data_IF_202349036991
#
_entry.id   IF_202349036991
#
_cell.length_a   1.000
_cell.length_b   1.000
_cell.length_c   1.000
_cell.angle_alpha   90.00
_cell.angle_beta   90.00
_cell.angle_gamma   90.00
#
_symmetry.space_group_name_H-M   'P 1'
#
loop_
_entity.id
_entity.type
_entity.pdbx_description
1 polymer ?
#
# COMPACT_ATOMS: atom_id res chain seq x y z
N UNK A 1 5.54 -40.69 -4.98
CA UNK A 1 3.55 -40.04 -3.95
C UNK A 1 3.62 -40.23 -2.66
N UNK A 2 3.85 -40.93 -1.70
CA UNK A 2 4.03 -41.13 -0.55
C UNK A 2 4.81 -40.01 0.21
N UNK A 3 6.01 -39.97 -0.84
CA UNK A 3 7.11 -39.19 -0.32
C UNK A 3 6.29 -37.54 -0.33
N UNK A 4 6.15 -37.15 -1.19
CA UNK A 4 5.72 -35.72 -1.99
C UNK A 4 4.51 -35.64 -1.21
N UNK A 5 3.36 -36.04 -0.55
CA UNK A 5 2.69 -36.49 0.36
C UNK A 5 2.97 -35.89 1.95
N UNK A 6 4.18 -36.79 2.26
CA UNK A 6 5.02 -36.66 3.60
C UNK A 6 6.02 -35.26 3.50
N UNK A 7 6.67 -34.79 2.62
CA UNK A 7 6.74 -33.65 2.18
C UNK A 7 5.90 -32.21 1.87
N UNK A 8 4.66 -32.08 1.69
CA UNK A 8 3.71 -31.28 1.56
C UNK A 8 3.14 -31.40 2.94
N UNK A 9 3.06 -32.51 3.87
CA UNK A 9 2.23 -32.58 5.13
C UNK A 9 3.16 -32.18 6.08
N UNK A 10 4.97 -32.47 5.79
CA UNK A 10 5.95 -31.26 6.74
C UNK A 10 6.09 -29.77 6.69
N UNK A 11 5.84 -29.45 5.15
CA UNK A 11 5.76 -27.95 5.02
C UNK A 11 4.75 -27.65 5.46
N UNK A 12 3.46 -27.78 5.46
CA UNK A 12 2.22 -27.41 6.01
C UNK A 12 2.26 -27.36 7.90
N UNK A 13 2.67 -28.59 8.19
CA UNK A 13 3.03 -28.54 9.91
C UNK A 13 4.18 -27.46 10.35
N UNK A 14 5.22 -27.30 9.49
CA UNK A 14 6.47 -26.12 9.70
C UNK A 14 5.89 -24.89 8.95
N UNK A 15 4.94 -23.97 8.47
CA UNK A 15 3.88 -23.62 8.31
C UNK A 15 3.00 -23.00 9.26
N UNK A 16 2.53 -23.68 9.64
CA UNK A 16 1.52 -23.84 11.08
C UNK A 16 2.26 -23.64 12.51
N UNK A 17 3.40 -24.02 12.59
CA UNK A 17 4.60 -23.81 14.09
C UNK A 17 4.62 -21.85 13.68
N UNK A 18 5.70 -22.04 12.23
CA UNK A 18 5.96 -20.56 12.09
C UNK A 18 4.97 -19.55 12.48
N UNK A 19 3.74 -19.99 11.89
CA UNK A 19 2.44 -19.01 11.98
C UNK A 19 2.45 -19.09 13.76
N UNK A 20 2.44 -19.82 14.34
CA UNK A 20 2.31 -19.69 15.90
C UNK A 20 3.20 -18.98 16.80
N UNK A 21 4.63 -19.28 16.16
CA UNK A 21 5.75 -18.75 17.31
C UNK A 21 5.64 -17.44 16.54
N UNK A 22 5.41 -16.24 15.67
CA UNK A 22 5.29 -15.77 15.08
C UNK A 22 4.35 -15.15 15.79
N UNK A 23 2.84 -15.47 15.88
CA UNK A 23 2.01 -15.22 17.09
C UNK A 23 2.97 -14.61 18.29
N UNK A 24 3.24 -15.70 18.92
CA UNK A 24 3.91 -15.82 20.26
C UNK A 24 4.65 -14.75 20.34
N UNK A 25 5.44 -14.47 19.53
CA UNK A 25 6.58 -12.83 19.79
C UNK A 25 5.94 -11.78 19.32
N UNK A 26 4.40 -11.74 18.93
CA UNK A 26 3.63 -10.36 18.37
C UNK A 26 3.07 -9.97 19.91
N UNK A 27 3.19 -10.67 20.66
CA UNK A 27 2.40 -9.81 21.97
C UNK A 27 1.04 -10.39 22.01
N UNK A 28 0.15 -10.93 22.45
CA UNK A 28 -1.16 -11.18 22.90
C UNK A 28 -1.44 -10.52 23.53
N UNK A 29 -2.24 -9.36 22.54
CA UNK A 29 -3.69 -8.51 23.42
C UNK A 29 -4.29 -8.51 22.10
N UNK A 30 -5.59 -9.45 22.03
CA UNK A 30 -6.94 -8.48 21.68
C UNK A 30 -6.83 -9.90 20.56
N UNK A 31 -8.17 -10.83 21.42
CA UNK A 31 -9.03 -11.92 20.37
C UNK A 31 -10.14 -12.10 20.82
N UNK A 32 -11.01 -11.58 20.73
CA UNK A 32 -12.38 -11.77 21.88
C UNK A 32 -13.41 -13.56 22.03
N UNK A 33 -13.73 -13.22 23.05
CA UNK A 33 -15.06 -14.58 23.56
C UNK A 33 -14.65 -16.02 24.00
N UNK A 34 -14.69 -16.20 25.06
CA UNK A 34 -16.05 -16.23 25.42
C UNK A 34 -16.10 -16.52 27.14
N UNK A 35 -16.81 -16.78 27.80
CA UNK A 35 -17.56 -16.28 28.95
C UNK A 35 -17.40 -17.43 30.44
N UNK A 36 -17.14 -16.83 31.74
CA UNK A 36 -17.64 -17.24 32.86
C UNK A 36 -17.88 -16.38 33.96
N UNK A 37 -18.80 -16.78 34.56
CA UNK A 37 -19.48 -15.73 35.44
C UNK A 37 -18.92 -16.59 37.27
N UNK A 38 -18.74 -15.61 38.05
CA UNK A 38 -19.03 -16.19 39.90
C UNK A 38 -17.98 -16.86 40.58
N UNK A 39 -17.45 -16.38 41.01
CA UNK A 39 -17.52 -16.76 42.66
C UNK A 39 -16.78 -15.36 43.43
N UNK A 40 -17.64 -15.78 44.73
CA UNK A 40 -16.78 -14.90 46.00
C UNK A 40 -16.05 -15.78 46.49
N UNK A 41 -15.37 -14.74 47.37
CA UNK A 41 -15.31 -14.75 49.28
C UNK A 41 -14.02 -13.75 49.54
N UNK A 42 -14.38 -13.05 50.66
CA UNK A 42 -14.04 -12.25 51.62
C UNK A 42 -12.57 -11.90 51.98
N UNK A 43 -12.42 -11.03 52.68
CA UNK A 43 -11.85 -10.69 53.85
C UNK A 43 -11.24 -9.63 54.26
N UNK A 44 -11.32 -8.81 55.58
CA UNK A 44 -10.75 -7.62 55.73
C UNK A 44 -9.63 -6.88 55.96
N UNK A 45 -9.10 -6.01 56.51
CA UNK A 45 -9.79 -4.94 57.81
C UNK A 45 -8.88 -3.82 58.12
N UNK A 46 -9.99 -2.50 57.95
CA UNK A 46 -9.63 -1.95 59.31
C UNK A 46 -8.24 -0.84 58.88
N UNK A 47 -8.25 0.43 59.48
CA UNK A 47 -9.12 1.66 60.20
C UNK A 47 -8.51 2.52 59.51
N UNK A 48 -9.08 4.02 59.69
CA UNK A 48 -9.37 5.35 60.23
C UNK A 48 -8.14 6.64 60.25
N UNK A 49 -8.71 7.80 60.21
CA UNK A 49 -9.50 8.77 60.73
C UNK A 49 -9.18 10.24 59.47
N UNK A 50 -10.12 11.10 59.67
CA UNK A 50 -9.89 12.42 59.48
C UNK A 50 -11.07 13.59 58.97
N UNK A 51 -11.21 14.39 60.05
CA UNK A 51 -12.44 14.74 59.38
C UNK A 51 -12.69 16.23 58.88
N UNK A 52 -13.22 16.93 58.79
CA UNK A 52 -13.90 17.80 57.89
C UNK A 52 -14.71 19.03 59.09
N UNK A 53 -14.98 20.03 58.87
CA UNK A 53 -16.16 20.94 58.42
C UNK A 53 -16.05 22.39 57.22
N UNK A 54 -17.43 21.88 56.77
CA UNK A 54 -18.57 23.11 56.50
C UNK A 54 -18.56 24.15 55.31
N UNK A 55 -19.79 24.17 54.75
CA UNK A 55 -20.25 24.84 53.99
C UNK A 55 -20.44 26.16 54.70
N UNK A 56 -21.97 27.38 53.98
CA UNK A 56 -22.74 27.60 53.37
C UNK A 56 -23.02 28.08 52.07
N UNK A 57 -24.04 27.41 50.86
CA UNK A 57 -25.29 27.76 51.11
C UNK A 57 -25.52 28.72 49.64
N UNK A 58 -26.15 28.64 48.81
CA UNK A 58 -27.69 28.02 48.66
C UNK A 58 -28.65 28.13 47.44
N UNK A 59 -29.66 27.30 47.30
CA UNK A 59 -31.03 27.53 46.23
C UNK A 59 -30.46 27.75 44.74
N UNK A 60 -31.11 27.01 43.66
CA UNK A 60 -32.41 25.98 44.33
C UNK A 60 -33.38 26.06 42.57
N UNK A 61 -34.15 24.92 42.37
CA UNK A 61 -35.20 25.76 41.52
C UNK A 61 -34.87 25.03 40.12
N UNK A 62 -35.57 24.08 39.32
CA UNK A 62 -36.90 22.93 39.65
C UNK A 62 -37.27 22.37 37.66
N UNK A 63 -37.84 21.10 37.94
CA UNK A 63 -38.01 20.05 36.81
C UNK A 63 -39.47 20.48 37.01
N UNK A 64 -40.11 20.63 35.98
CA UNK A 64 -40.82 19.46 35.68
C UNK A 64 -41.54 19.01 34.00
N UNK A 65 -41.71 17.80 34.08
CA UNK A 65 -43.27 17.42 33.18
C UNK A 65 -44.11 16.34 33.77
N UNK A 66 -44.81 16.14 32.87
CA UNK A 66 -45.63 15.93 31.42
C UNK A 66 -47.00 16.68 30.98
N UNK A 67 -47.29 16.71 29.98
CA UNK A 67 -48.83 16.80 29.11
C UNK A 67 -48.58 16.55 27.69
N UNK A 68 -49.95 15.65 27.55
CA UNK A 68 -50.20 15.34 25.83
C UNK A 68 -50.28 16.27 25.18
N UNK A 69 -50.08 15.48 23.57
CA UNK A 69 -50.94 15.44 22.69
C UNK A 69 -50.80 15.58 20.93
N UNK A 70 -51.26 14.87 20.46
CA UNK A 70 -51.26 15.43 18.64
C UNK A 70 -50.62 15.33 17.71
N UNK A 71 -50.29 14.20 17.14
CA UNK A 71 -49.78 13.51 16.02
C UNK A 71 -50.21 14.35 14.26
N UNK A 72 -49.44 14.57 13.54
CA UNK A 72 -49.82 13.67 12.29
C UNK A 72 -48.87 13.52 11.45
N UNK A 73 -49.49 11.94 10.64
CA UNK A 73 -48.74 10.63 10.09
C UNK A 73 -48.35 11.63 8.68
N UNK A 74 -46.91 11.19 8.26
CA UNK A 74 -46.85 11.73 6.29
C UNK A 74 -46.08 10.46 6.32
N UNK A 75 -46.63 9.47 5.24
CA UNK A 75 -46.62 8.03 4.96
C UNK A 75 -44.93 8.50 3.64
N UNK A 76 -43.96 8.04 3.61
CA UNK A 76 -43.28 7.70 1.82
C UNK A 76 -43.67 6.99 1.42
N UNK A 77 -44.09 6.80 0.24
CA UNK A 77 -44.55 5.99 -0.72
C UNK A 77 -43.03 5.55 -1.78
N UNK A 78 -42.41 4.53 -1.60
CA UNK A 78 -41.39 3.90 -3.20
C UNK A 78 -42.20 3.62 -4.13
N UNK A 79 -41.39 3.50 -5.28
CA UNK A 79 -41.87 3.73 -6.86
C UNK A 79 -41.82 2.22 -7.37
N UNK A 80 -42.43 1.69 -8.39
CA UNK A 80 -42.81 0.37 -8.83
C UNK A 80 -42.05 -0.14 -9.49
N UNK A 81 -41.25 -1.63 -9.55
CA UNK A 81 -40.98 -2.34 -10.26
C UNK A 81 -42.14 -2.76 -11.49
N UNK A 82 -41.36 -2.79 -12.41
CA UNK A 82 -42.40 -4.21 -13.54
C UNK A 82 -40.90 -4.65 -14.40
N UNK A 83 -41.98 -6.30 -14.22
CA UNK A 83 -41.22 -7.43 -15.10
C UNK A 83 -42.36 -7.62 -16.03
N UNK A 84 -42.14 -8.21 -16.99
CA UNK A 84 -42.40 -8.79 -18.37
C UNK A 84 -41.52 -9.77 -19.19
N UNK A 85 -42.19 -11.23 -18.84
CA UNK A 85 -41.61 -12.26 -20.08
C UNK A 85 -43.44 -12.57 -20.34
N UNK A 86 -42.92 -13.52 -21.39
CA UNK A 86 -42.21 -14.44 -21.78
C UNK A 86 -41.94 -15.00 -23.65
N UNK A 87 -40.97 -15.03 -24.23
CA UNK A 87 -40.31 -15.33 -25.40
C UNK A 87 -41.17 -16.62 -26.20
N UNK A 88 -41.39 -16.36 -27.83
CA UNK A 88 -41.52 -17.80 -28.15
C UNK A 88 -41.24 -17.32 -29.67
N UNK A 89 -40.91 -17.66 -30.92
CA UNK A 89 -41.14 -17.73 -32.45
C UNK A 89 -39.77 -18.37 -32.49
N UNK A 90 -39.04 -19.41 -33.53
CA UNK A 90 -38.16 -20.07 -34.09
C UNK A 90 -38.48 -19.92 -35.95
N UNK A 91 -37.76 -20.03 -36.87
CA UNK A 91 -36.99 -20.45 -37.66
C UNK A 91 -36.50 -19.81 -38.65
N UNK A 92 -35.00 -20.07 -38.85
CA UNK A 92 -34.07 -19.96 -40.26
C UNK A 92 -34.71 -20.59 -41.83
N UNK A 93 -33.79 -20.28 -42.55
CA UNK A 93 -32.35 -19.62 -42.76
C UNK A 93 -32.69 -19.35 -44.01
N UNK A 94 -32.36 -17.91 -44.65
CA UNK A 94 -31.64 -17.66 -46.15
C UNK A 94 -30.01 -16.53 -46.14
N UNK A 95 -29.67 -17.41 -47.49
CA UNK A 95 -28.30 -17.33 -48.18
C UNK A 95 -27.89 -15.99 -48.44
N UNK A 96 -26.24 -15.86 -47.97
CA UNK A 96 -25.46 -14.84 -48.78
C UNK A 96 -25.41 -14.77 -50.34
N UNK A 97 -25.01 -13.21 -50.59
CA UNK A 97 -24.06 -13.13 -52.03
C UNK A 97 -22.26 -12.80 -51.52
N UNK A 98 -21.79 -13.20 -52.38
CA UNK A 98 -20.07 -13.00 -52.52
C UNK A 98 -19.74 -11.92 -52.83
N UNK A 99 -19.02 -11.11 -52.12
CA UNK A 99 -17.96 -9.98 -53.35
C UNK A 99 -17.75 -8.59 -53.13
N UNK A 100 -16.97 -7.92 -52.93
CA UNK A 100 -15.21 -8.17 -53.19
C UNK A 100 -14.55 -7.79 -52.58
N UNK A 101 -13.01 -8.45 -52.58
CA UNK A 101 -11.82 -8.26 -51.58
C UNK A 101 -11.35 -7.29 -51.30
N UNK A 102 -10.72 -6.85 -50.57
CA UNK A 102 -10.21 -5.30 -50.17
C UNK A 102 -8.98 -5.59 -50.92
N UNK A 103 -8.28 -4.53 -51.57
CA UNK A 103 -6.89 -4.16 -52.02
C UNK A 103 -5.60 -4.27 -51.28
N UNK A 104 -5.35 -5.70 -51.74
CA UNK A 104 -3.56 -6.12 -51.21
C UNK A 104 -2.67 -4.73 -51.01
N UNK A 105 -1.66 -4.78 -49.67
CA UNK A 105 -0.90 -3.37 -49.67
C UNK A 105 0.29 -3.40 -50.76
N UNK A 106 0.34 -2.85 -51.66
CA UNK A 106 1.69 -2.38 -52.29
C UNK A 106 2.38 -2.20 -51.61
N UNK A 107 3.83 -2.86 -51.63
CA UNK A 107 5.35 -2.42 -51.32
C UNK A 107 5.23 -1.09 -51.66
N UNK A 108 5.61 0.38 -50.69
CA UNK A 108 6.31 1.29 -50.39
C UNK A 108 7.04 1.06 -49.16
N UNK A 109 8.27 1.29 -50.01
CA UNK A 109 10.04 2.09 -49.53
C UNK A 109 9.97 1.47 -47.72
N UNK A 110 11.35 1.20 -47.98
CA UNK A 110 12.18 0.99 -47.09
C UNK A 110 13.00 2.73 -46.69
N UNK A 111 12.42 3.27 -46.11
CA UNK A 111 13.11 4.19 -45.78
C UNK A 111 13.04 4.74 -44.11
N UNK A 112 14.44 4.35 -43.37
CA UNK A 112 14.58 5.23 -42.90
C UNK A 112 14.19 5.78 -41.46
N UNK A 113 13.97 4.93 -40.44
CA UNK A 113 13.75 4.89 -38.66
C UNK A 113 14.84 5.55 -38.02
N UNK A 114 14.28 6.26 -37.01
CA UNK A 114 15.26 7.39 -36.52
C UNK A 114 16.46 6.60 -36.06
N UNK A 115 17.85 7.89 -36.41
CA UNK A 115 18.63 7.19 -35.07
C UNK A 115 18.31 8.32 -34.06
N UNK A 116 17.58 8.44 -33.95
CA UNK A 116 17.61 8.95 -32.19
C UNK A 116 16.94 8.03 -31.52
N UNK A 117 16.75 7.05 -31.94
CA UNK A 117 16.20 5.59 -30.81
C UNK A 117 17.15 4.98 -30.65
N UNK A 118 18.44 4.95 -31.16
CA UNK A 118 19.58 4.59 -31.18
C UNK A 118 20.15 4.93 -30.39
N UNK A 119 20.38 6.71 -30.09
CA UNK A 119 20.88 7.19 -29.35
C UNK A 119 20.79 7.35 -27.91
N UNK A 120 19.20 7.56 -27.74
CA UNK A 120 18.75 6.91 -26.53
C UNK A 120 18.60 5.61 -25.93
N UNK A 121 18.83 4.62 -27.23
CA UNK A 121 19.02 2.93 -26.21
C UNK A 121 20.57 3.62 -25.97
N UNK A 122 21.84 3.57 -27.03
CA UNK A 122 23.29 4.53 -26.61
C UNK A 122 23.60 4.45 -24.85
N UNK A 123 22.68 5.59 -24.79
CA UNK A 123 22.52 5.97 -23.78
C UNK A 123 22.23 5.39 -22.49
N UNK A 124 20.87 4.83 -22.51
CA UNK A 124 20.75 3.78 -21.60
C UNK A 124 21.32 2.53 -21.65
N UNK A 125 22.18 2.71 -22.26
CA UNK A 125 22.96 0.89 -22.54
C UNK A 125 24.27 1.18 -21.81
N UNK A 126 24.86 2.65 -21.42
CA UNK A 126 25.98 2.78 -21.10
C UNK A 126 25.91 2.17 -19.67
N UNK A 127 26.34 1.28 -18.94
CA UNK A 127 26.66 0.79 -17.47
C UNK A 127 27.25 2.31 -16.42
N UNK A 128 26.18 2.95 -15.89
CA UNK A 128 26.68 4.04 -15.29
C UNK A 128 27.00 3.64 -14.06
N UNK A 129 28.57 4.46 -13.73
CA UNK A 129 28.71 3.98 -12.47
C UNK A 129 27.95 4.22 -11.32
N UNK A 130 28.79 3.79 -10.01
CA UNK A 130 27.94 3.79 -8.97
C UNK A 130 27.53 5.50 -8.43
N UNK A 131 29.16 6.20 -9.09
CA UNK A 131 29.15 7.71 -9.00
C UNK A 131 28.71 8.26 -9.82
N UNK A 132 28.03 8.22 -11.14
CA UNK A 132 27.28 8.22 -11.50
C UNK A 132 25.86 8.47 -11.60
N UNK A 133 24.85 6.80 -10.65
CA UNK A 133 24.25 7.43 -10.66
C UNK A 133 24.06 7.96 -9.23
N UNK A 134 24.54 8.21 -8.30
CA UNK A 134 24.53 9.11 -7.24
C UNK A 134 24.91 10.41 -7.40
N UNK A 135 25.52 10.46 -8.37
CA UNK A 135 25.48 12.19 -8.60
C UNK A 135 24.20 12.35 -9.41
N UNK A 136 23.70 11.74 -10.45
CA UNK A 136 22.47 12.20 -10.90
C UNK A 136 21.60 11.90 -9.73
N UNK A 137 21.20 11.15 -9.32
CA UNK A 137 20.32 11.77 -8.17
C UNK A 137 20.33 12.22 -6.79
N UNK A 138 21.62 12.85 -6.44
CA UNK A 138 21.79 14.06 -5.72
C UNK A 138 21.12 15.45 -6.51
N UNK A 139 21.82 15.12 -7.61
CA UNK A 139 20.77 16.13 -8.44
C UNK A 139 19.20 16.50 -8.92
N UNK A 140 18.62 15.15 -8.46
CA UNK A 140 17.31 15.49 -8.17
C UNK A 140 17.12 15.57 -6.78
N UNK A 141 18.04 15.07 -6.00
CA UNK A 141 17.34 15.60 -4.14
C UNK A 141 17.56 17.14 -4.22
N UNK A 142 18.52 17.95 -4.76
CA UNK A 142 18.37 19.29 -4.48
C UNK A 142 17.34 19.74 -5.40
N UNK A 143 17.06 19.70 -6.50
CA UNK A 143 15.42 20.19 -6.88
C UNK A 143 14.19 19.71 -5.92
N UNK A 144 14.38 19.06 -5.18
CA UNK A 144 13.19 18.11 -4.49
C UNK A 144 13.30 19.05 -3.04
N UNK A 145 14.85 19.51 -2.73
CA UNK A 145 15.01 20.29 -1.08
C UNK A 145 14.46 21.55 -1.55
N UNK A 146 14.77 22.14 -3.13
CA UNK A 146 14.02 23.24 -2.94
C UNK A 146 12.22 23.59 -3.31
N UNK A 147 11.63 22.56 -3.84
CA UNK A 147 10.54 22.23 -4.53
C UNK A 147 9.35 23.24 -4.08
N UNK A 148 9.01 23.98 -4.92
CA UNK A 148 7.73 24.57 -4.38
C UNK A 148 6.36 24.48 -4.98
N UNK A 149 6.78 23.14 -6.05
CA UNK A 149 5.28 22.75 -7.00
C UNK A 149 3.65 22.58 -6.88
N UNK A 150 3.97 22.39 -5.12
CA UNK A 150 2.81 21.73 -4.67
C UNK A 150 2.40 22.43 -3.38
N UNK A 151 1.47 22.54 -2.82
CA UNK A 151 1.05 23.02 -1.43
C UNK A 151 1.22 22.70 -0.19
N UNK A 152 1.87 21.07 -0.52
CA UNK A 152 2.77 20.62 0.34
C UNK A 152 4.05 20.98 1.06
N UNK A 153 4.75 22.05 0.23
CA UNK A 153 6.05 22.27 0.62
C UNK A 153 5.51 23.17 1.66
N UNK A 154 4.90 24.18 2.12
CA UNK A 154 4.13 24.97 3.27
C UNK A 154 4.23 24.42 4.46
N UNK A 155 4.04 22.93 4.65
CA UNK A 155 4.23 22.56 6.20
C UNK A 155 5.31 21.47 6.21
N UNK A 156 6.18 21.36 5.47
CA UNK A 156 7.30 20.16 5.69
C UNK A 156 8.43 21.42 6.29
N UNK A 157 9.10 20.24 7.36
CA UNK A 157 10.08 20.47 7.98
C UNK A 157 11.52 20.16 7.07
N UNK A 158 11.35 19.06 6.30
CA UNK A 158 12.03 18.48 5.37
C UNK A 158 11.73 17.80 4.53
N UNK A 159 12.01 18.19 3.05
CA UNK A 159 11.76 17.15 1.92
C UNK A 159 12.46 15.24 2.39
N UNK A 160 11.86 14.79 2.22
CA UNK A 160 12.06 13.13 2.39
C UNK A 160 12.18 12.57 0.37
N UNK A 161 13.57 12.41 0.54
CA UNK A 161 13.63 12.40 -0.42
C UNK A 161 13.85 10.74 -0.89
N UNK A 162 15.00 9.90 -0.28
CA UNK A 162 14.83 8.85 -0.55
C UNK A 162 16.05 8.03 0.31
N UNK A 163 16.15 6.60 0.53
CA UNK A 163 16.94 6.33 1.64
C UNK A 163 17.54 4.92 0.87
N UNK A 164 18.88 4.31 0.79
CA UNK A 164 19.64 2.97 -0.03
C UNK A 164 19.51 2.35 -1.02
N UNK A 165 20.29 1.90 -1.46
CA UNK A 165 21.30 1.80 -2.66
C UNK A 165 21.01 2.77 -4.16
N UNK A 166 21.78 3.40 -4.50
CA UNK A 166 21.74 3.72 -6.00
C UNK A 166 21.49 2.96 -7.27
N UNK A 167 22.27 1.00 -6.86
CA UNK A 167 22.51 0.74 -7.58
C UNK A 167 21.25 -0.93 -7.29
N UNK A 168 20.35 -0.23 -6.49
CA UNK A 168 19.40 -1.82 -5.75
C UNK A 168 18.70 -2.45 -7.30
N UNK A 169 18.68 -3.80 -6.95
CA UNK A 169 17.42 -4.07 -8.43
C UNK A 169 16.34 -4.21 -7.30
N UNK A 170 15.83 -3.39 -6.60
CA UNK A 170 14.51 -3.23 -5.87
C UNK A 170 14.02 -2.50 -5.08
N UNK A 171 13.14 -1.68 -5.82
CA UNK A 171 12.30 -0.10 -4.87
C UNK A 171 11.25 -0.07 -4.29
N UNK A 172 10.91 0.21 -2.72
CA UNK A 172 10.28 0.00 -2.63
C UNK A 172 9.30 1.76 -2.70
N UNK A 173 8.28 1.50 -2.81
CA UNK A 173 7.60 3.09 -3.01
C UNK A 173 6.35 3.49 -1.86
N UNK A 174 6.67 4.21 -1.33
CA UNK A 174 5.45 4.20 -0.20
C UNK A 174 4.61 5.72 -0.69
N UNK A 175 3.37 6.12 0.42
CA UNK A 175 2.35 7.17 -0.07
C UNK A 175 2.97 8.44 0.30
N UNK A 176 3.63 9.08 1.12
CA UNK A 176 4.49 10.05 1.30
C UNK A 176 4.99 10.12 3.11
N UNK A 177 5.73 10.92 3.33
CA UNK A 177 6.15 10.90 4.77
C UNK A 177 5.45 11.30 5.72
N UNK A 178 5.93 10.46 7.10
CA UNK A 178 5.05 11.15 8.28
C UNK A 178 5.83 12.37 9.33
N UNK A 179 5.17 12.19 10.20
CA UNK A 179 5.97 13.27 11.34
C UNK A 179 7.20 12.81 11.65
N UNK A 180 7.71 11.89 11.77
CA UNK A 180 9.51 11.38 12.58
C UNK A 180 10.15 11.30 11.10
N UNK A 181 9.60 11.02 9.97
CA UNK A 181 10.28 11.33 8.51
C UNK A 181 10.63 12.51 8.18
N UNK A 182 9.45 13.72 8.15
CA UNK A 182 9.43 14.94 8.48
C UNK A 182 10.08 15.41 9.16
N UNK A 183 10.37 14.92 10.33
CA UNK A 183 11.39 16.02 11.33
C UNK A 183 12.75 15.09 10.38
N UNK A 184 12.94 14.35 10.08
CA UNK A 184 14.61 13.27 10.11
C UNK A 184 14.61 13.83 8.77
N UNK A 185 13.86 14.02 7.77
CA UNK A 185 14.10 14.31 6.51
C UNK A 185 14.48 12.80 5.71
N UNK A 186 14.71 11.45 6.30
CA UNK A 186 14.55 9.93 5.90
C UNK A 186 13.09 9.30 5.72
N UNK A 187 13.10 8.53 4.95
CA UNK A 187 11.68 7.69 4.80
C UNK A 187 11.43 6.59 5.79
N UNK A 188 10.81 6.33 6.10
CA UNK A 188 10.30 4.97 7.00
C UNK A 188 11.30 4.84 8.03
N UNK A 189 11.33 5.72 9.26
CA UNK A 189 11.94 5.58 10.11
C UNK A 189 10.93 5.29 11.66
N UNK A 190 9.85 6.09 11.14
CA UNK A 190 8.74 5.67 12.30
C UNK A 190 8.08 4.07 12.36
N UNK A 191 7.32 3.92 13.26
CA UNK A 191 6.89 1.87 13.43
C UNK A 191 6.42 1.66 12.27
N UNK A 192 6.10 2.50 11.05
CA UNK A 192 5.69 1.47 9.94
C UNK A 192 7.22 1.35 8.95
N UNK A 193 7.88 2.12 9.57
CA UNK A 193 9.29 2.20 8.55
C UNK A 193 10.17 0.66 9.36
N UNK A 194 10.24 0.77 11.07
CA UNK A 194 10.69 -0.72 11.19
C UNK A 194 9.99 -1.98 10.84
N UNK A 195 9.02 -2.08 10.97
CA UNK A 195 7.84 -3.53 10.09
C UNK A 195 8.46 -3.12 8.50
N UNK A 196 8.54 -2.40 7.87
CA UNK A 196 9.33 -2.08 6.57
C UNK A 196 10.45 -3.07 6.60
N UNK A 197 11.37 -2.34 7.60
CA UNK A 197 12.85 -3.01 7.58
C UNK A 197 12.92 -4.40 8.08
N UNK A 198 12.25 -5.23 8.80
CA UNK A 198 11.53 -6.10 9.46
C UNK A 198 10.78 -6.80 8.00
N UNK A 199 10.61 -6.46 6.94
CA UNK A 199 9.91 -7.36 6.26
C UNK A 199 11.21 -7.59 5.30
N UNK A 200 11.67 -6.63 4.65
CA UNK A 200 13.51 -6.28 4.06
C UNK A 200 14.29 -7.48 4.55
N UNK A 201 14.52 -7.29 5.88
CA UNK A 201 15.31 -8.20 6.15
C UNK A 201 14.79 -9.74 5.78
N UNK A 202 13.85 -10.35 6.13
CA UNK A 202 12.91 -11.78 5.82
C UNK A 202 13.03 -12.20 4.46
N UNK A 203 13.27 -10.96 4.00
CA UNK A 203 13.60 -11.20 2.27
C UNK A 203 15.08 -11.30 2.14
N UNK A 204 16.25 -11.64 3.44
CA UNK A 204 17.12 -11.87 2.94
C UNK A 204 18.48 -10.36 2.62
N UNK A 205 17.66 -9.29 2.60
CA UNK A 205 18.23 -8.09 2.51
C UNK A 205 18.51 -7.28 3.24
N UNK A 206 19.67 -6.40 3.37
CA UNK A 206 20.00 -5.46 4.05
C UNK A 206 19.55 -3.89 4.08
N UNK A 207 19.30 -3.20 4.49
CA UNK A 207 17.89 -1.93 4.74
C UNK A 207 19.19 -1.10 3.58
N UNK A 208 19.96 -1.54 3.66
CA UNK A 208 21.61 -0.26 2.84
C UNK A 208 21.34 -1.11 1.16
N UNK A 209 20.86 -2.03 1.10
CA UNK A 209 20.42 -2.98 -0.30
C UNK A 209 19.47 -2.58 -1.12
N UNK A 210 18.50 -2.25 -0.68
CA UNK A 210 17.33 -1.93 -1.05
C UNK A 210 17.60 -0.21 -1.02
N UNK A 211 16.45 0.32 -2.24
CA UNK A 211 16.36 1.87 -2.29
C UNK A 211 14.62 1.79 -1.87
N UNK A 212 14.45 3.10 -0.97
CA UNK A 212 13.36 3.15 -0.35
C UNK A 212 12.80 4.69 -0.65
N UNK A 213 11.57 4.55 -1.44
CA UNK A 213 10.99 5.95 -1.71
C UNK A 213 9.75 6.45 -1.13
N UNK A 214 8.88 7.56 -1.54
CA UNK A 214 7.40 7.42 -1.53
C UNK A 214 7.32 8.24 -2.74
N UNK A 215 5.26 7.98 -3.20
CA UNK A 215 4.88 9.16 -4.22
C UNK A 215 5.71 10.65 -4.50
N UNK A 216 4.78 11.10 -2.91
CA UNK A 216 4.94 12.77 -2.35
C UNK A 216 6.39 12.27 -1.73
N UNK A 217 7.19 13.55 -1.54
CA UNK A 217 8.10 14.02 -1.05
C UNK A 217 8.76 15.06 0.17
N UNK A 218 7.15 15.22 0.60
CA UNK A 218 6.94 16.44 1.70
C UNK A 218 5.71 16.15 2.41
N UNK A 219 5.70 16.23 3.97
CA UNK A 219 4.28 15.00 4.29
C UNK A 219 3.10 16.10 4.88
N UNK A 220 2.12 15.19 4.04
CA UNK A 220 0.71 16.54 3.77
C UNK A 220 0.16 16.68 5.29
N UNK A 221 -0.25 17.29 5.43
CA UNK A 221 -0.74 17.68 7.07
C UNK A 221 -1.52 17.08 7.46
N UNK A 222 -1.47 16.82 9.10
CA UNK A 222 -2.02 15.38 9.68
C UNK A 222 -2.13 14.18 9.18
N UNK A 223 -0.77 13.73 8.41
CA UNK A 223 -0.42 12.27 7.67
C UNK A 223 -2.45 12.41 6.47
N UNK A 224 -2.53 13.23 6.18
CA UNK A 224 -3.49 12.64 5.23
C UNK A 224 -3.11 11.92 4.30
N UNK A 225 -4.00 11.37 3.26
CA UNK A 225 -3.61 11.12 1.95
C UNK A 225 -3.27 12.16 1.35
N UNK A 226 -2.31 12.35 0.55
CA UNK A 226 -1.80 13.10 -0.29
C UNK A 226 -2.85 13.08 -1.71
N UNK A 227 -3.60 14.74 -2.09
CA UNK A 227 -4.52 14.66 -3.14
C UNK A 227 -3.98 14.37 -4.39
N UNK A 228 -4.88 13.92 -5.56
CA UNK A 228 -4.03 13.74 -7.18
C UNK A 228 -3.48 14.99 -7.50
N UNK A 229 -3.55 16.20 -7.46
CA UNK A 229 -2.75 17.03 -7.68
C UNK A 229 -1.43 16.90 -7.02
N UNK A 230 -1.26 16.88 -5.91
CA UNK A 230 0.21 17.07 -5.14
C UNK A 230 0.79 15.52 -5.80
N UNK A 231 0.02 14.55 -5.90
CA UNK A 231 0.92 13.61 -6.12
C UNK A 231 1.23 13.54 -7.72
N UNK A 232 0.34 13.99 -8.51
CA UNK A 232 0.66 14.47 -10.25
C UNK A 232 1.94 15.79 -10.09
N UNK A 233 1.95 16.71 -9.72
CA UNK A 233 3.15 17.31 -8.96
C UNK A 233 4.32 16.96 -8.24
N UNK A 234 4.34 16.18 -7.87
CA UNK A 234 5.46 15.25 -7.38
C UNK A 234 5.93 13.95 -7.82
N UNK A 235 4.98 13.61 -9.18
CA UNK A 235 5.34 12.27 -9.61
C UNK A 235 6.66 12.34 -11.11
N UNK A 236 6.55 13.59 -11.28
CA UNK A 236 8.08 13.70 -12.36
C UNK A 236 9.22 13.40 -11.38
N UNK A 237 9.59 13.76 -10.00
CA UNK A 237 10.27 13.61 -9.20
C UNK A 237 11.20 11.70 -9.40
N UNK A 238 9.80 10.89 -8.77
CA UNK A 238 9.71 9.85 -8.89
C UNK A 238 10.12 8.70 -10.06
N UNK A 239 9.59 9.31 -11.31
CA UNK A 239 9.61 9.23 -12.38
C UNK A 239 11.59 8.95 -12.90
N UNK A 240 11.70 10.61 -12.43
CA UNK A 240 13.25 10.54 -12.78
C UNK A 240 14.20 9.56 -11.79
N UNK A 241 13.87 9.50 -10.55
CA UNK A 241 14.60 8.90 -9.93
C UNK A 241 14.73 6.99 -10.23
N UNK A 242 13.29 6.34 -10.91
CA UNK A 242 13.31 4.96 -11.45
C UNK A 242 13.83 5.31 -12.56
N UNK A 243 14.08 6.18 -13.26
CA UNK A 243 14.88 6.02 -14.41
C UNK A 243 16.65 6.36 -14.41
N UNK A 244 16.79 6.83 -13.11
CA UNK A 244 18.10 6.88 -12.73
C UNK A 244 18.49 4.98 -12.11
N UNK A 245 17.83 4.66 -11.51
CA UNK A 245 17.54 3.17 -10.51
C UNK A 245 17.45 2.61 -11.68
N UNK A 246 16.41 2.50 -12.59
CA UNK A 246 16.74 1.18 -13.43
C UNK A 246 16.24 0.04 -12.91
N UNK A 247 15.42 -0.14 -11.64
CA UNK A 247 15.29 -1.21 -10.79
C UNK A 247 14.32 -2.69 -11.48
N UNK A 248 15.02 -3.83 -11.10
CA UNK A 248 14.55 -5.09 -12.40
C UNK A 248 12.98 -5.01 -11.01
N UNK A 249 12.90 -4.30 -9.71
CA UNK A 249 11.24 -4.59 -9.58
C UNK A 249 11.10 -3.46 -8.45
N UNK A 250 9.92 -2.89 -8.53
CA UNK A 250 9.51 -2.34 -7.57
C UNK A 250 8.12 -2.76 -6.52
N UNK A 251 8.02 -2.80 -5.44
CA UNK A 251 7.16 -3.03 -4.43
C UNK A 251 6.31 -1.72 -3.75
N UNK A 252 5.08 -2.20 -4.20
CA UNK A 252 4.24 -0.53 -4.51
C UNK A 252 3.45 -0.58 -3.00
N UNK A 253 3.89 0.02 -1.89
CA UNK A 253 2.80 0.00 -0.30
C UNK A 253 1.96 0.51 -0.36
N UNK A 254 1.00 -0.07 -0.40
CA UNK A 254 -0.93 0.61 -0.39
C UNK A 254 -1.32 1.31 -1.67
N UNK A 255 -2.21 1.71 -1.75
CA UNK A 255 -2.86 2.10 -2.76
C UNK A 255 -2.41 2.94 -3.48
N UNK A 256 -2.11 4.17 -2.70
CA UNK A 256 -1.42 5.46 -3.44
C UNK A 256 -0.57 5.20 -3.84
N UNK A 257 0.63 4.24 -3.31
CA UNK A 257 1.66 4.15 -4.05
C UNK A 257 1.57 3.11 -5.06
N UNK A 258 0.06 2.39 -5.69
CA UNK A 258 -0.21 2.04 -6.69
C UNK A 258 -0.83 3.21 -7.75
N UNK A 259 -1.34 3.78 -7.24
CA UNK A 259 -2.46 5.02 -7.83
C UNK A 259 -0.96 5.88 -8.62
N UNK A 260 -0.47 5.85 -7.78
CA UNK A 260 1.12 7.69 -8.04
C UNK A 260 1.67 6.71 -9.03
N UNK A 261 1.83 4.89 -9.21
CA UNK A 261 3.10 4.49 -10.52
C UNK A 261 2.08 4.13 -11.63
N UNK A 262 0.67 3.75 -11.43
CA UNK A 262 0.41 3.53 -12.91
C UNK A 262 -1.19 3.98 -13.10
N UNK A 263 -1.78 5.45 -12.24
CA UNK A 263 -2.74 5.89 -12.52
C UNK A 263 -4.03 5.18 -12.32
N UNK A 264 -3.75 4.09 -11.39
CA UNK A 264 -5.05 3.25 -11.21
C UNK A 264 -6.12 4.13 -9.73
N UNK A 265 -7.36 3.38 -10.03
CA UNK A 265 -7.83 3.91 -8.89
C UNK A 265 -8.60 2.91 -8.33
N UNK A 266 -8.23 1.74 -8.68
CA UNK A 266 -9.09 0.13 -8.35
C UNK A 266 -7.99 -0.23 -6.19
N UNK A 267 -9.39 -0.91 -5.64
CA UNK A 267 -8.56 -0.64 -4.13
C UNK A 267 -7.39 -1.42 -4.42
N UNK A 268 -6.61 -1.84 -2.86
CA UNK A 268 -5.32 -2.41 -2.53
C UNK A 268 -5.60 -3.59 -2.41
N UNK A 269 -6.64 -4.17 -1.76
CA UNK A 269 -7.41 -5.39 -1.32
C UNK A 269 -7.50 -6.29 -3.38
N UNK A 270 -7.86 -5.98 -3.97
CA UNK A 270 -8.13 -6.14 -5.41
C UNK A 270 -6.55 -6.35 -6.14
N UNK A 271 -5.93 -5.21 -6.14
CA UNK A 271 -4.34 -4.90 -6.56
C UNK A 271 -3.73 -6.25 -6.07
N UNK A 272 -3.50 -6.29 -4.76
CA UNK A 272 -2.39 -6.94 -4.05
C UNK A 272 -1.75 -8.20 -4.55
N UNK A 273 -0.79 -8.63 -4.72
CA UNK A 273 0.09 -9.98 -4.67
C UNK A 273 -0.62 -10.65 -6.51
N UNK A 274 -0.75 -9.25 -7.57
CA UNK A 274 -0.97 -9.35 -8.69
C UNK A 274 -0.02 -8.27 -9.35
N UNK A 275 1.29 -9.00 -10.54
CA UNK A 275 1.91 -8.21 -11.15
C UNK A 275 1.42 -7.23 -12.08
N UNK A 276 1.71 -6.21 -11.94
CA UNK A 276 1.36 -4.92 -12.73
C UNK A 276 2.94 -4.15 -13.38
N UNK A 277 2.69 -3.35 -14.54
CA UNK A 277 3.61 -3.16 -14.99
C UNK A 277 4.16 -1.28 -15.41
N UNK A 278 5.04 -0.67 -15.05
CA UNK A 278 5.55 0.39 -14.59
C UNK A 278 5.62 1.14 -15.99
N UNK A 279 5.11 1.94 -17.05
CA UNK A 279 5.28 2.34 -18.10
C UNK A 279 5.49 0.98 -19.07
N UNK A 280 5.30 -0.29 -18.57
CA UNK A 280 5.11 -1.32 -19.78
C UNK A 280 6.13 -1.99 -19.58
N UNK A 281 7.21 -1.75 -18.88
CA UNK A 281 8.43 -2.36 -18.66
C UNK A 281 8.66 -2.87 -17.45
N UNK A 282 8.79 -2.23 -16.17
CA UNK A 282 9.03 -2.66 -14.92
C UNK A 282 7.98 -3.17 -13.94
N UNK A 283 8.61 -4.62 -13.69
CA UNK A 283 7.66 -5.09 -12.76
C UNK A 283 7.00 -4.00 -11.35
N UNK A 284 6.40 -4.32 -11.46
CA UNK A 284 5.53 -4.03 -10.01
C UNK A 284 4.76 -4.92 -9.00
N UNK A 285 4.68 -5.58 -7.84
CA UNK A 285 4.14 -5.69 -7.01
C UNK A 285 3.43 -4.95 -5.70
N UNK A 286 2.35 -4.45 -6.10
CA UNK A 286 1.37 -3.92 -5.00
C UNK A 286 0.91 -5.05 -3.92
N UNK A 287 1.37 -4.68 -2.61
CA UNK A 287 1.19 -5.09 -1.56
C UNK A 287 0.58 -4.14 -0.48
N UNK A 288 0.03 -4.24 0.76
CA UNK A 288 -0.23 -3.49 2.02
C UNK A 288 0.49 -2.95 2.63
N UNK A 289 0.65 -1.59 2.93
CA UNK A 289 1.75 -0.75 3.26
C UNK A 289 1.64 -1.07 4.60
N UNK A 290 2.82 -1.13 5.16
CA UNK A 290 3.67 -1.52 6.78
C UNK A 290 2.51 -0.75 7.87
N UNK A 291 2.08 0.32 7.40
CA UNK A 291 1.23 1.08 8.71
C UNK A 291 -0.22 0.13 8.55
N UNK A 292 -0.84 0.04 7.48
CA UNK A 292 -1.98 -1.08 7.74
C UNK A 292 -1.52 -2.48 8.41
N UNK A 293 -0.24 -3.50 8.26
CA UNK A 293 -0.02 -4.72 9.20
C UNK A 293 -0.09 -4.23 10.77
N UNK A 294 0.29 -2.79 10.77
CA UNK A 294 0.34 -2.03 12.97
C UNK A 294 -1.16 -2.55 12.89
N UNK A 295 -1.87 -1.80 12.67
CA UNK A 295 -3.63 -2.09 12.82
C UNK A 295 -4.40 -3.69 12.28
N UNK A 296 -3.81 -3.91 11.26
CA UNK A 296 -4.50 -5.43 10.96
C UNK A 296 -3.08 -6.10 10.95
N UNK A 297 -2.39 -6.98 11.86
CA UNK A 297 -1.50 -7.85 11.80
C UNK A 297 -2.17 -9.26 11.41
N UNK A 298 -3.73 -9.54 11.04
CA UNK A 298 -3.37 -10.95 10.48
C UNK A 298 -3.15 -10.82 8.98
N UNK A 299 -3.25 -9.47 8.47
CA UNK A 299 -2.91 -9.47 6.83
C UNK A 299 -1.17 -9.76 6.30
N UNK A 300 -0.40 -9.71 7.66
CA UNK A 300 0.83 -10.05 7.26
C UNK A 300 1.30 -11.20 6.44
N UNK A 301 0.60 -12.17 6.85
CA UNK A 301 -0.20 -13.39 6.17
C UNK A 301 0.38 -13.46 4.22
N UNK A 302 -0.52 -12.67 3.91
CA UNK A 302 -0.35 -11.96 2.82
C UNK A 302 0.30 -11.11 1.99
N UNK A 303 1.14 -10.37 2.57
CA UNK A 303 1.87 -9.25 2.40
C UNK A 303 3.29 -10.20 2.38
N UNK A 304 3.63 -11.33 2.94
CA UNK A 304 4.65 -12.26 3.43
C UNK A 304 4.01 -13.11 1.66
N UNK A 305 3.21 -13.72 1.46
CA UNK A 305 3.10 -14.21 0.44
C UNK A 305 3.29 -13.15 -0.94
N UNK A 306 3.20 -12.27 -1.01
CA UNK A 306 3.52 -11.25 -1.68
C UNK A 306 4.88 -10.90 -2.20
N UNK A 307 5.73 -10.42 -1.24
CA UNK A 307 7.18 -11.04 -1.27
C UNK A 307 7.68 -11.79 -1.44
N UNK A 308 7.47 -13.24 -1.08
CA UNK A 308 7.70 -14.11 -1.68
C UNK A 308 7.72 -14.33 -3.13
N UNK A 309 6.73 -13.68 -3.54
CA UNK A 309 6.68 -13.44 -5.48
C UNK A 309 7.67 -12.84 -5.94
N UNK A 310 7.93 -12.01 -5.35
CA UNK A 310 9.42 -10.87 -5.44
C UNK A 310 10.64 -11.26 -5.51
N UNK A 311 11.10 -11.91 -4.62
CA UNK A 311 12.00 -13.02 -4.60
C UNK A 311 12.22 -14.10 -5.66
N UNK A 312 10.95 -14.90 -5.43
CA UNK A 312 10.84 -15.98 -6.88
C UNK A 312 11.17 -15.57 -8.28
N UNK A 313 10.60 -13.97 -8.65
CA UNK A 313 10.81 -12.60 -9.58
C UNK A 313 12.39 -12.35 -9.80
N UNK A 314 13.07 -12.45 -8.64
CA UNK A 314 14.57 -12.23 -8.91
C UNK A 314 15.06 -13.42 -8.64
N UNK A 315 15.06 -14.07 -8.45
CA UNK A 315 15.61 -15.95 -8.46
C UNK A 315 16.32 -16.13 -7.20
N UNK A 316 15.61 -15.48 -6.15
CA UNK A 316 16.15 -15.88 -4.90
C UNK A 316 15.39 -16.17 -3.96
N UNK A 317 16.03 -17.97 -3.40
CA UNK A 317 15.05 -19.06 -2.46
C UNK A 317 14.67 -17.96 -1.74
N UNK A 318 13.54 -18.16 -1.36
CA UNK A 318 13.10 -17.61 0.30
C UNK A 318 14.14 -18.24 1.42
N UNK A 319 14.96 -17.24 2.30
CA UNK A 319 16.24 -17.93 3.22
C UNK A 319 15.57 -18.99 3.49
N UNK A 320 16.16 -19.71 4.04
CA UNK A 320 16.08 -21.10 5.04
C UNK A 320 16.03 -20.64 6.16
N UNK A 321 14.81 -21.11 6.96
CA UNK A 321 14.41 -21.05 8.49
C UNK A 321 15.47 -21.72 9.23
N UNK A 322 16.51 -20.87 9.70
CA UNK A 322 17.55 -21.69 10.84
C UNK A 322 16.86 -21.48 11.88
#
# INVERSE_FOLDING_TARGET
>A
MVEALREELADLTASVRAFLEWHAAAGAEGLPGAPSALHEVQGGSSSESGAAPRRPGFAGLHAPAPSRGGAPTGAFTPPPEQRGAPAQGVRSPVQAPRGPEPPSPLAASAASAPRADAAARALASQPDTLEERAARLSLIAEEVRSCQKCPLHEGRTHTVFSRGNPRSEIVFVGEGPGAEEDLQGEPFVGPAGQLLDRMIAAMGYQRDEVYICNIVKCRPPKNRKPEPAEMAACSPYLAAQLAVLRPRVIVALGATAVQGLIGTTEGITKLRGTWKLYKGAIPIMPTFHPAYLLRQPGAKREVWSDLKEVMRHLGKSAPDRG
#
